data_IF_121890630391
#
_entry.id   IF_121890630391
#
_cell.length_a   1.000
_cell.length_b   1.000
_cell.length_c   1.000
_cell.angle_alpha   90.00
_cell.angle_beta   90.00
_cell.angle_gamma   90.00
#
_symmetry.space_group_name_H-M   'P 1'
#
loop_
_entity.id
_entity.type
_entity.pdbx_description
1 polymer ?
#
# COMPACT_ATOMS: atom_id res chain seq x y z
N UNK A 1 2.87 -15.89 13.35
CA UNK A 1 2.94 -17.44 13.39
C UNK A 1 4.31 -17.73 14.27
N UNK A 2 4.55 -18.40 15.15
CA UNK A 2 5.20 -19.12 15.59
C UNK A 2 5.72 -20.51 16.00
N UNK A 3 6.68 -21.45 15.06
CA UNK A 3 7.08 -22.45 15.12
C UNK A 3 8.52 -22.84 14.69
N UNK A 4 9.06 -23.50 15.90
CA UNK A 4 10.57 -23.38 16.05
C UNK A 4 10.43 -24.79 15.16
N UNK A 5 11.28 -24.60 13.87
CA UNK A 5 12.55 -23.60 13.68
C UNK A 5 12.14 -21.83 12.91
N UNK A 6 10.52 -22.02 12.68
CA UNK A 6 10.19 -20.83 11.95
C UNK A 6 9.11 -20.00 12.52
N UNK A 7 9.72 -18.66 12.43
CA UNK A 7 8.96 -17.17 12.67
C UNK A 7 7.98 -16.55 11.61
N UNK A 8 7.11 -16.26 11.57
CA UNK A 8 6.93 -15.12 10.73
C UNK A 8 5.51 -14.15 11.08
N UNK A 9 5.23 -13.17 10.20
CA UNK A 9 4.11 -12.56 10.31
C UNK A 9 3.93 -12.00 9.05
N UNK A 10 2.50 -11.73 9.29
CA UNK A 10 1.52 -11.74 7.43
C UNK A 10 0.99 -10.91 8.16
N UNK A 11 0.23 -9.43 7.03
CA UNK A 11 -0.15 -8.69 7.59
C UNK A 11 -1.09 -8.81 6.41
N UNK A 12 -2.46 -8.97 6.62
CA UNK A 12 -3.81 -9.11 5.77
C UNK A 12 -4.47 -7.81 5.19
N UNK A 13 -4.69 -7.96 3.31
CA UNK A 13 -4.88 -6.79 2.90
C UNK A 13 -5.93 -7.24 1.81
N UNK A 14 -7.21 -6.18 2.04
CA UNK A 14 -8.25 -6.63 0.62
C UNK A 14 -9.56 -6.75 1.51
N UNK A 15 -9.65 -5.80 2.05
CA UNK A 15 -11.04 -6.08 3.37
C UNK A 15 -10.84 -7.11 4.25
N UNK A 16 -11.88 -6.92 4.98
CA UNK A 16 -11.42 -7.43 6.51
C UNK A 16 -11.72 -9.21 6.03
N UNK A 17 -12.76 -9.68 5.89
CA UNK A 17 -12.49 -11.20 5.12
C UNK A 17 -11.69 -11.91 4.47
N UNK A 18 -10.94 -10.78 3.42
CA UNK A 18 -9.82 -11.19 2.38
C UNK A 18 -8.62 -10.90 2.42
N UNK A 19 -8.43 -10.14 3.60
CA UNK A 19 -7.13 -9.58 4.12
C UNK A 19 -6.86 -11.28 4.90
N UNK A 20 -7.86 -11.86 6.16
CA UNK A 20 -7.94 -12.73 7.06
C UNK A 20 -7.36 -14.13 6.29
N UNK A 21 -8.55 -14.36 5.52
CA UNK A 21 -8.16 -15.72 4.69
C UNK A 21 -6.67 -15.44 3.85
N UNK A 22 -6.03 -14.40 3.47
CA UNK A 22 -5.06 -14.30 2.35
C UNK A 22 -3.83 -14.82 3.37
N UNK A 23 -4.00 -14.02 4.63
CA UNK A 23 -2.20 -14.12 5.88
C UNK A 23 -2.35 -14.99 6.15
N UNK A 24 -3.79 -15.94 6.57
CA UNK A 24 -3.67 -17.36 7.29
C UNK A 24 -3.57 -18.39 5.96
N UNK A 25 -3.97 -18.32 4.56
CA UNK A 25 -3.09 -19.28 3.76
C UNK A 25 -2.13 -19.07 3.35
N UNK A 26 -1.52 -18.08 3.86
CA UNK A 26 0.21 -18.34 3.30
C UNK A 26 0.95 -18.39 4.44
N UNK A 27 0.37 -18.14 6.04
CA UNK A 27 1.50 -18.75 6.95
C UNK A 27 1.01 -20.43 6.97
N UNK A 28 -0.49 -20.84 6.65
CA UNK A 28 0.02 -22.37 6.98
C UNK A 28 0.27 -23.26 5.71
N UNK A 29 0.78 -22.39 4.43
CA UNK A 29 1.32 -23.08 3.26
C UNK A 29 3.04 -22.79 3.62
N UNK A 30 3.75 -21.67 4.75
CA UNK A 30 4.90 -21.20 4.87
C UNK A 30 5.01 -22.15 5.97
N UNK A 31 4.55 -23.14 7.12
CA UNK A 31 4.41 -23.90 7.75
C UNK A 31 5.41 -25.52 7.21
N UNK A 32 5.34 -25.67 5.82
CA UNK A 32 5.80 -26.93 5.46
C UNK A 32 7.75 -26.42 5.44
N UNK A 33 8.20 -25.24 5.24
CA UNK A 33 9.21 -24.49 5.08
C UNK A 33 10.61 -25.29 5.92
N UNK A 34 11.01 -26.47 5.93
CA UNK A 34 12.04 -26.88 7.00
C UNK A 34 13.50 -26.42 6.83
N UNK A 35 13.76 -25.73 5.60
CA UNK A 35 15.38 -25.65 5.61
C UNK A 35 15.55 -24.37 4.69
N UNK A 36 16.63 -23.31 4.59
CA UNK A 36 16.60 -21.85 4.74
C UNK A 36 16.73 -21.95 2.80
N UNK A 37 16.82 -23.22 2.37
CA UNK A 37 17.18 -23.46 0.69
C UNK A 37 15.50 -23.42 0.26
N UNK A 38 14.54 -24.11 1.25
CA UNK A 38 13.61 -24.06 0.81
C UNK A 38 12.04 -22.86 1.54
N UNK A 39 12.86 -22.21 2.26
CA UNK A 39 12.01 -20.77 2.90
C UNK A 39 11.22 -19.75 1.63
N UNK A 40 12.14 -19.62 0.68
CA UNK A 40 12.04 -18.08 -0.74
C UNK A 40 10.92 -18.89 -1.75
N UNK A 41 10.97 -20.46 -1.82
CA UNK A 41 10.43 -21.53 -1.82
C UNK A 41 8.57 -21.57 -1.78
N UNK A 42 8.85 -21.97 -0.48
CA UNK A 42 7.90 -21.48 0.24
C UNK A 42 7.05 -20.34 -0.16
N UNK A 43 7.93 -18.90 0.39
CA UNK A 43 7.25 -18.68 -0.16
C UNK A 43 6.28 -17.85 -1.07
N UNK A 44 6.53 -18.13 -2.30
CA UNK A 44 6.57 -17.82 -3.90
C UNK A 44 5.11 -19.10 -4.01
N UNK A 45 5.17 -20.56 -2.98
CA UNK A 45 4.09 -21.35 -2.98
C UNK A 45 3.06 -20.53 -2.47
N UNK A 46 3.24 -20.04 -1.05
CA UNK A 46 1.76 -19.25 -0.28
C UNK A 46 1.68 -17.84 -1.33
N UNK A 47 2.50 -17.39 -2.43
CA UNK A 47 1.84 -16.21 -3.13
C UNK A 47 0.90 -17.07 -4.13
N UNK A 48 1.64 -17.84 -4.59
CA UNK A 48 0.56 -19.14 -5.88
C UNK A 48 -0.67 -19.47 -5.31
N UNK A 49 -0.73 -19.94 -3.65
CA UNK A 49 -1.93 -20.51 -3.53
C UNK A 49 -3.05 -19.09 -2.47
N UNK A 50 -2.64 -18.46 -2.57
CA UNK A 50 -3.14 -16.95 -2.27
C UNK A 50 -3.88 -16.63 -3.44
N UNK A 51 -3.21 -16.47 -4.38
CA UNK A 51 -3.37 -15.31 -5.82
C UNK A 51 -4.35 -16.33 -6.63
N UNK A 52 -4.34 -18.10 -6.44
CA UNK A 52 -4.89 -19.32 -7.24
C UNK A 52 -6.56 -19.21 -6.27
N UNK A 53 -6.59 -18.94 -4.72
CA UNK A 53 -7.86 -18.84 -4.01
C UNK A 53 -8.26 -17.34 -4.26
N UNK A 54 -7.93 -16.22 -4.36
CA UNK A 54 -8.81 -14.93 -5.39
C UNK A 54 -9.02 -15.05 -6.22
N UNK A 55 -8.23 -15.84 -7.01
CA UNK A 55 -9.33 -16.49 -8.70
C UNK A 55 -10.40 -17.26 -8.21
N UNK A 56 -10.40 -18.14 -7.45
CA UNK A 56 -11.55 -18.87 -7.39
C UNK A 56 -12.82 -18.14 -7.07
N UNK A 57 -12.71 -17.46 -5.98
CA UNK A 57 -13.72 -16.97 -5.26
C UNK A 57 -13.82 -15.76 -5.52
N UNK A 58 -15.03 -15.26 -6.21
CA UNK A 58 -15.04 -13.38 -6.19
C UNK A 58 -15.54 -12.69 -5.21
N UNK A 59 -15.76 -13.18 -4.07
CA UNK A 59 -15.65 -13.08 -2.98
C UNK A 59 -14.44 -12.38 -2.17
N UNK A 60 -13.30 -13.37 -2.73
CA UNK A 60 -12.09 -12.85 -2.38
C UNK A 60 -11.17 -12.08 -2.96
N UNK A 61 -11.46 -11.81 -4.06
CA UNK A 61 -11.20 -10.83 -5.41
C UNK A 61 -9.92 -10.19 -4.88
N UNK A 62 -8.79 -9.68 -4.89
CA UNK A 62 -7.64 -8.50 -4.88
C UNK A 62 -7.51 -9.13 -3.00
N UNK A 63 -7.68 -9.95 -2.74
CA UNK A 63 -6.97 -10.34 -1.34
C UNK A 63 -5.51 -10.84 -1.20
N UNK A 64 -5.35 -10.05 -0.39
CA UNK A 64 -3.54 -10.23 -0.71
C UNK A 64 -2.75 -9.83 1.16
N UNK A 65 -1.82 -10.18 1.18
CA UNK A 65 -1.14 -10.34 2.47
C UNK A 65 0.42 -9.41 2.36
N UNK A 66 0.67 -9.28 3.69
CA UNK A 66 2.47 -9.27 3.49
C UNK A 66 3.08 -11.02 4.05
N UNK A 67 4.43 -10.66 3.70
CA UNK A 67 4.90 -12.08 4.48
C UNK A 67 6.37 -11.62 4.86
N UNK A 68 6.84 -11.58 5.94
CA UNK A 68 8.22 -11.52 6.55
C UNK A 68 8.49 -12.69 7.58
N UNK A 69 9.35 -13.17 6.96
CA UNK A 69 9.59 -14.87 7.83
C UNK A 69 11.24 -14.94 7.96
N UNK A 70 11.51 -15.30 9.15
CA UNK A 70 13.11 -15.87 9.76
C UNK A 70 12.60 -17.46 9.95
N UNK A 71 14.02 -18.40 9.58
CA UNK A 71 14.04 -19.44 9.80
C UNK A 71 15.02 -20.06 10.31
N UNK A 72 15.04 -20.41 11.18
CA UNK A 72 16.74 -21.34 11.70
C UNK A 72 16.78 -22.66 10.77
N UNK A 73 18.32 -22.41 10.02
CA UNK A 73 18.67 -23.02 9.26
C UNK A 73 20.35 -23.57 10.20
N UNK A 74 20.71 -24.46 10.99
CA UNK A 74 21.76 -24.51 11.49
C UNK A 74 22.20 -23.45 12.22
N UNK A 75 23.43 -23.06 12.03
CA UNK A 75 23.97 -21.32 12.85
C UNK A 75 23.85 -20.32 12.35
N UNK A 76 22.30 -20.45 11.34
CA UNK A 76 22.16 -19.28 10.03
C UNK A 76 20.97 -18.98 10.20
N UNK A 77 20.40 -17.30 10.14
CA UNK A 77 18.64 -17.10 10.25
C UNK A 77 18.36 -16.70 8.59
N UNK A 78 17.93 -17.24 8.32
CA UNK A 78 17.90 -17.11 7.06
C UNK A 78 16.22 -16.21 6.85
N UNK A 79 16.14 -15.01 6.43
CA UNK A 79 15.11 -13.78 5.93
C UNK A 79 14.09 -14.45 4.87
N UNK A 80 13.20 -14.49 4.80
CA UNK A 80 12.50 -13.79 3.58
C UNK A 80 11.16 -12.88 3.88
N UNK A 81 11.16 -11.77 2.71
CA UNK A 81 10.43 -10.70 2.74
C UNK A 81 9.60 -10.07 1.71
N UNK A 82 8.29 -10.19 2.00
CA UNK A 82 7.53 -9.17 0.55
C UNK A 82 6.54 -8.69 1.45
N UNK A 83 6.35 -7.24 1.51
CA UNK A 83 5.25 -6.43 1.39
C UNK A 83 6.00 -5.34 2.58
N UNK A 84 5.41 -4.53 3.64
CA UNK A 84 6.10 -3.93 4.13
C UNK A 84 5.88 -3.70 6.07
N UNK A 85 5.48 -5.29 6.29
CA UNK A 85 5.74 -5.71 7.75
C UNK A 85 7.38 -6.01 7.72
N UNK A 86 7.63 -5.13 8.88
CA UNK A 86 9.35 -5.24 8.64
C UNK A 86 9.81 -6.77 10.18
N UNK A 87 11.35 -6.45 9.58
CA UNK A 87 12.19 -7.28 10.59
C UNK A 87 13.63 -5.98 10.85
N UNK A 88 13.61 -6.23 12.72
CA UNK A 88 14.57 -6.00 13.18
C UNK A 88 15.63 -6.38 13.65
N UNK A 89 16.99 -6.37 13.90
CA UNK A 89 17.65 -6.80 14.66
C UNK A 89 18.34 -5.67 15.77
N UNK A 90 18.00 -5.69 17.36
CA UNK A 90 18.90 -5.13 17.89
C UNK A 90 20.16 -6.02 18.61
N UNK A 91 21.58 -5.42 18.39
CA UNK A 91 22.38 -6.39 18.73
C UNK A 91 23.68 -5.12 19.29
N UNK A 92 24.25 -5.33 20.29
CA UNK A 92 25.14 -4.00 21.27
C UNK A 92 24.54 -2.98 21.06
N UNK A 93 22.82 -2.80 21.92
CA UNK A 93 22.60 -1.59 21.65
C UNK A 93 21.74 -0.71 20.53
N UNK A 94 22.36 -1.37 19.59
CA UNK A 94 21.89 -0.71 18.08
C UNK A 94 20.66 -1.56 17.55
N UNK A 95 19.79 -0.73 17.47
CA UNK A 95 18.32 -1.21 16.67
C UNK A 95 18.90 -1.02 15.12
N UNK A 96 18.87 -1.83 14.42
CA UNK A 96 18.78 -2.11 12.94
C UNK A 96 17.90 -2.67 12.24
N UNK A 97 16.97 -2.28 10.88
CA UNK A 97 16.50 -2.52 10.26
C UNK A 97 16.67 -3.41 9.11
N UNK A 98 16.52 -5.05 8.94
CA UNK A 98 17.10 -5.32 7.97
C UNK A 98 16.15 -5.81 6.67
N UNK A 99 14.65 -5.57 6.52
CA UNK A 99 13.80 -5.04 5.60
C UNK A 99 14.06 -4.05 5.01
N UNK A 100 13.48 -3.85 3.73
CA UNK A 100 13.29 -2.94 2.66
C UNK A 100 12.19 -3.01 2.79
N UNK A 101 10.53 -1.85 3.12
CA UNK A 101 9.56 -1.77 2.73
C UNK A 101 9.21 -1.47 1.40
N UNK A 102 7.88 -2.44 0.65
CA UNK A 102 7.75 -2.67 -1.11
C UNK A 102 6.53 -1.96 -0.86
N UNK A 103 7.07 -0.12 -0.90
CA UNK A 103 5.55 0.46 -0.99
C UNK A 103 6.08 1.52 -2.05
N UNK A 104 5.48 2.06 -2.51
CA UNK A 104 5.62 3.48 -3.11
C UNK A 104 6.60 4.56 -2.66
N UNK A 105 6.64 5.04 -1.34
CA UNK A 105 7.17 5.85 -0.39
C UNK A 105 8.60 5.40 -0.66
N UNK A 106 8.79 4.20 -0.25
CA UNK A 106 10.65 3.84 -0.04
C UNK A 106 11.26 3.51 -1.47
N UNK A 107 10.21 3.53 -2.59
CA UNK A 107 10.79 3.88 -3.66
C UNK A 107 11.65 4.72 -4.01
N UNK A 108 10.57 6.15 -3.59
CA UNK A 108 10.84 7.12 -3.77
C UNK A 108 12.23 7.74 -2.77
N UNK A 109 12.01 7.27 -1.90
CA UNK A 109 13.62 7.43 -1.05
C UNK A 109 14.34 6.72 -1.66
N UNK A 110 14.40 5.62 -1.99
CA UNK A 110 15.72 4.85 -2.78
C UNK A 110 16.48 5.94 -3.76
N UNK A 111 15.30 6.53 -4.38
CA UNK A 111 15.53 7.08 -5.74
C UNK A 111 16.23 8.78 -5.15
N UNK A 112 15.99 9.01 -4.32
CA UNK A 112 16.02 9.96 -3.20
C UNK A 112 15.66 11.49 -3.29
N UNK A 113 13.77 11.08 -3.79
CA UNK A 113 13.26 11.85 -4.49
C UNK A 113 12.28 12.38 -3.11
N UNK A 114 12.31 11.77 -2.18
CA UNK A 114 11.94 11.65 -1.07
C UNK A 114 12.88 11.69 0.22
N UNK A 115 12.78 12.54 1.46
CA UNK A 115 13.35 11.87 2.57
C UNK A 115 12.32 10.50 3.26
N UNK A 116 13.39 10.05 4.71
CA UNK A 116 12.45 9.22 5.30
C UNK A 116 11.63 10.22 5.94
N UNK A 117 11.69 10.69 6.55
CA UNK A 117 10.77 11.91 7.07
C UNK A 117 9.63 12.09 6.26
N UNK A 118 9.76 12.72 5.18
CA UNK A 118 8.64 12.81 4.16
C UNK A 118 7.68 11.98 3.95
N UNK A 119 8.24 10.07 3.65
CA UNK A 119 7.67 9.20 3.49
C UNK A 119 7.09 9.00 4.47
N UNK A 120 7.45 9.35 5.92
CA UNK A 120 6.52 8.72 6.88
C UNK A 120 5.40 9.22 6.86
N UNK A 121 5.43 10.51 6.27
CA UNK A 121 3.50 10.95 6.66
C UNK A 121 3.06 11.68 5.04
N UNK A 122 3.26 10.57 4.07
CA UNK A 122 3.32 10.87 2.14
C UNK A 122 1.57 10.23 2.43
N UNK A 123 0.91 10.71 1.76
CA UNK A 123 -0.69 10.22 1.59
C UNK A 123 -0.34 8.72 1.20
N UNK A 124 0.35 8.82 0.34
CA UNK A 124 0.71 7.23 -0.24
C UNK A 124 1.81 6.41 0.48
N UNK A 125 1.94 6.00 1.77
CA UNK A 125 2.99 5.23 2.68
C UNK A 125 2.48 4.22 2.62
N UNK A 126 1.47 3.68 2.34
CA UNK A 126 0.95 2.44 2.63
C UNK A 126 0.26 1.66 1.45
N UNK A 127 0.88 2.30 0.31
CA UNK A 127 0.76 1.38 -0.96
C UNK A 127 1.31 0.35 -1.13
N UNK A 128 1.13 -0.46 -1.36
CA UNK A 128 2.29 -1.55 -1.36
C UNK A 128 2.65 -1.89 -2.85
N UNK A 129 3.63 -2.03 -3.76
CA UNK A 129 4.72 -2.20 -4.90
C UNK A 129 4.66 -4.02 -5.21
N UNK A 130 4.50 -4.26 -3.79
CA UNK A 130 4.90 -5.90 -3.86
C UNK A 130 4.11 -6.54 -2.47
N UNK A 131 3.34 -7.53 -2.68
CA UNK A 131 2.55 -8.31 -1.96
C UNK A 131 2.28 -9.72 -2.57
N UNK A 132 2.04 -10.37 -1.38
CA UNK A 132 1.41 -12.33 -1.41
C UNK A 132 -0.17 -12.04 -2.42
N UNK A 133 0.19 -12.89 -3.05
CA UNK A 133 -1.45 -12.80 -3.98
C UNK A 133 -1.88 -11.97 -4.47
N UNK A 134 -1.48 -10.85 -5.23
CA UNK A 134 -1.55 -9.77 -6.17
C UNK A 134 -1.19 -10.28 -7.35
N UNK A 135 -0.42 -10.57 -7.46
CA UNK A 135 0.80 -10.87 -9.19
C UNK A 135 0.61 -12.73 -8.85
N UNK A 136 0.92 -13.29 -9.99
CA UNK A 136 1.01 -14.27 -10.10
C UNK A 136 2.12 -15.27 -9.98
N UNK A 137 3.47 -14.23 -9.72
CA UNK A 137 4.81 -14.13 -9.35
C UNK A 137 5.04 -13.44 -8.61
N UNK A 138 5.98 -13.81 -7.26
CA UNK A 138 6.29 -12.35 -6.61
C UNK A 138 8.41 -12.31 -6.01
N UNK A 139 8.65 -11.26 -6.37
CA UNK A 139 10.23 -11.32 -5.96
C UNK A 139 9.89 -11.18 -4.42
N UNK A 140 10.72 -12.36 -4.34
CA UNK A 140 10.92 -12.58 -2.76
C UNK A 140 12.58 -12.14 -2.14
N UNK A 141 12.57 -10.62 -1.06
CA UNK A 141 13.96 -10.57 -0.55
C UNK A 141 14.38 -11.29 0.01
N UNK A 142 15.42 -11.37 0.32
CA UNK A 142 16.07 -12.54 0.79
C UNK A 142 17.45 -12.39 1.88
N UNK A 143 17.60 -12.53 3.27
CA UNK A 143 18.67 -12.10 3.68
C UNK A 143 19.49 -13.21 4.71
N UNK A 144 20.52 -13.53 5.10
CA UNK A 144 21.07 -14.35 5.99
C UNK A 144 21.70 -13.57 7.22
N UNK A 145 21.63 -14.08 8.23
CA UNK A 145 21.77 -13.20 9.25
C UNK A 145 22.77 -14.49 10.23
N UNK A 146 23.95 -14.30 10.69
CA UNK A 146 24.75 -15.05 12.04
C UNK A 146 24.57 -14.39 13.30
N UNK A 147 23.38 -14.88 13.58
CA UNK A 147 23.28 -14.72 15.18
C UNK A 147 24.22 -14.93 16.04
N UNK A 148 23.87 -14.04 17.27
CA UNK A 148 25.07 -14.16 18.25
C UNK A 148 24.20 -14.16 19.72
N UNK A 149 24.43 -14.47 21.10
CA UNK A 149 24.66 -14.38 21.78
C UNK A 149 24.16 -13.08 21.97
N UNK A 150 22.81 -12.84 22.73
CA UNK A 150 22.48 -11.12 23.38
C UNK A 150 21.86 -10.11 21.91
N UNK A 151 21.90 -10.78 21.03
CA UNK A 151 20.66 -10.65 19.52
C UNK A 151 19.48 -10.47 20.61
N UNK A 152 18.61 -10.08 19.60
CA UNK A 152 17.24 -9.32 19.27
C UNK A 152 16.59 -9.34 18.58
N UNK A 153 15.56 -10.18 18.15
CA UNK A 153 15.56 -10.24 16.49
C UNK A 153 13.78 -9.45 17.22
N UNK A 154 12.89 -8.83 16.41
CA UNK A 154 11.59 -8.50 16.42
C UNK A 154 11.11 -8.57 14.74
N UNK A 155 9.79 -8.93 14.63
CA UNK A 155 9.06 -9.25 13.03
C UNK A 155 7.88 -8.19 13.87
N UNK A 156 7.76 -7.47 12.84
CA UNK A 156 6.18 -6.88 13.54
C UNK A 156 5.18 -6.24 11.96
N UNK A 157 3.99 -6.04 12.11
CA UNK A 157 3.22 -5.64 11.42
C UNK A 157 3.43 -3.96 10.77
N UNK A 158 2.77 -2.97 9.94
CA UNK A 158 3.06 -1.68 10.32
C UNK A 158 2.09 -1.11 11.16
N UNK A 159 1.23 -1.92 11.72
CA UNK A 159 0.15 -1.28 12.75
C UNK A 159 1.33 -1.35 13.74
N UNK A 160 2.31 -1.47 14.27
CA UNK A 160 3.20 -1.17 15.24
C UNK A 160 3.88 0.30 14.50
N UNK A 161 5.33 -0.13 13.47
CA UNK A 161 5.83 0.85 13.15
C UNK A 161 4.96 1.89 12.59
N UNK A 162 3.72 2.43 12.38
CA UNK A 162 3.15 3.24 11.79
C UNK A 162 2.89 3.86 13.46
N UNK A 163 2.83 4.05 14.09
CA UNK A 163 2.44 4.04 15.72
C UNK A 163 3.87 4.66 16.52
N UNK A 164 4.57 3.60 16.53
CA UNK A 164 5.58 3.47 17.61
C UNK A 164 6.97 4.16 16.63
N UNK A 165 7.25 5.15 16.83
CA UNK A 165 8.79 5.13 16.00
C UNK A 165 10.05 4.28 16.49
N UNK A 166 11.42 3.91 15.60
CA UNK A 166 12.00 2.78 16.09
C UNK A 166 13.16 3.21 17.08
N UNK A 167 13.08 5.05 17.47
CA UNK A 167 13.66 4.96 18.80
C UNK A 167 13.00 4.27 19.78
N UNK A 168 11.72 4.38 19.93
CA UNK A 168 10.47 3.86 21.23
C UNK A 168 10.77 2.63 21.48
N UNK A 169 10.57 2.16 20.36
CA UNK A 169 11.06 0.38 19.57
C UNK A 169 12.11 0.13 20.44
N UNK A 170 13.35 0.33 20.05
CA UNK A 170 14.51 0.25 20.69
C UNK A 170 14.49 0.09 21.83
N UNK A 171 13.69 1.41 22.46
CA UNK A 171 14.04 1.89 24.43
C UNK A 171 13.23 0.06 25.11
N UNK A 172 12.30 0.29 24.06
CA UNK A 172 11.05 -1.04 24.92
C UNK A 172 11.77 -2.42 24.91
N UNK A 173 12.37 -2.25 23.72
CA UNK A 173 13.64 -3.74 23.61
C UNK A 173 14.27 -4.18 24.54
N UNK A 174 15.06 -2.93 24.65
CA UNK A 174 16.28 -2.67 25.75
C UNK A 174 15.43 -2.89 27.47
N UNK A 175 14.53 -2.28 27.83
CA UNK A 175 13.92 -2.13 29.30
C UNK A 175 13.33 -3.44 29.30
N UNK A 176 12.78 -4.10 28.73
CA UNK A 176 12.18 -5.80 28.65
C UNK A 176 12.71 -6.57 28.10
N UNK A 177 13.41 -7.46 29.45
CA UNK A 177 14.25 -8.95 29.88
C UNK A 177 13.77 -9.70 28.62
N UNK A 178 12.16 -9.84 29.51
CA UNK A 178 11.05 -11.40 28.72
C UNK A 178 10.43 -10.60 27.45
N UNK A 179 11.27 -11.36 26.03
CA UNK A 179 10.34 -11.51 25.17
C UNK A 179 8.97 -11.22 24.93
N UNK A 180 8.06 -11.54 26.01
CA UNK A 180 6.73 -11.84 25.82
C UNK A 180 6.28 -10.20 26.03
N UNK A 181 6.79 -9.81 27.04
CA UNK A 181 6.79 -8.62 28.31
C UNK A 181 7.05 -7.16 27.10
N UNK A 182 8.68 -7.76 26.51
CA UNK A 182 8.17 -6.64 25.31
C UNK A 182 7.40 -6.50 24.12
N UNK A 183 7.17 -7.40 23.59
CA UNK A 183 5.71 -7.55 22.70
C UNK A 183 4.66 -6.86 23.31
N UNK A 184 4.23 -7.32 24.39
CA UNK A 184 2.79 -6.51 24.99
C UNK A 184 3.32 -5.57 25.47
N UNK A 185 4.19 -4.93 25.65
CA UNK A 185 4.96 -3.35 25.84
C UNK A 185 4.57 -2.63 24.28
N UNK A 186 5.04 -3.02 23.40
CA UNK A 186 5.32 -2.79 22.12
C UNK A 186 3.77 -2.43 21.24
N UNK A 187 2.87 -3.53 21.77
CA UNK A 187 1.73 -3.47 21.46
C UNK A 187 0.59 -2.61 21.97
N UNK A 188 1.37 -2.50 23.36
CA UNK A 188 0.13 -0.96 24.27
C UNK A 188 0.82 0.08 24.14
N UNK A 189 1.94 0.21 23.96
CA UNK A 189 2.51 1.67 23.13
C UNK A 189 1.76 2.27 22.00
N UNK A 190 1.48 1.26 20.83
CA UNK A 190 0.91 1.26 19.55
C UNK A 190 -0.45 2.02 19.70
N UNK A 191 -1.03 0.87 20.90
CA UNK A 191 -2.52 1.36 20.97
C UNK A 191 -2.66 2.64 21.40
N UNK A 192 -1.45 2.90 22.66
CA UNK A 192 -1.78 3.88 23.16
C UNK A 192 -1.85 5.44 22.49
N UNK A 193 -0.48 5.15 21.10
CA UNK A 193 -0.75 6.32 20.03
C UNK A 193 -1.76 6.46 19.02
N UNK A 194 -3.18 4.82 19.38
CA UNK A 194 -3.95 5.61 18.64
C UNK A 194 -4.69 4.28 17.78
N UNK A 195 -3.57 3.43 17.81
CA UNK A 195 -4.34 1.47 17.17
C UNK A 195 -4.98 1.85 16.06
N UNK A 196 -4.48 2.40 14.80
CA UNK A 196 -4.68 2.40 13.64
C UNK A 196 -5.31 1.24 12.99
N UNK A 197 -4.44 0.06 13.24
CA UNK A 197 -4.28 -1.27 12.45
C UNK A 197 -4.23 -2.54 13.92
N UNK A 198 -4.66 -3.51 12.88
CA UNK A 198 -4.04 -4.58 13.35
C UNK A 198 -2.23 -4.27 13.73
N UNK A 199 -1.87 -4.66 15.14
CA UNK A 199 -1.09 -4.65 15.73
C UNK A 199 -0.04 -5.62 15.74
N UNK A 200 0.81 -6.45 15.28
CA UNK A 200 1.36 -7.86 15.71
C UNK A 200 2.79 -7.69 15.48
N UNK A 201 3.45 -8.04 16.65
CA UNK A 201 5.09 -7.78 17.07
C UNK A 201 5.03 -9.98 17.81
N UNK A 202 6.43 -10.00 17.19
CA UNK A 202 7.09 -11.43 17.49
C UNK A 202 8.15 -10.81 18.08
N UNK A 203 8.98 -11.65 18.87
CA UNK A 203 10.13 -10.87 19.69
C UNK A 203 11.63 -12.53 19.65
N UNK A 204 12.31 -12.37 19.55
CA UNK A 204 13.07 -13.56 19.09
C UNK A 204 14.26 -13.13 19.69
N UNK A 205 15.08 -13.84 21.51
CA UNK A 205 16.14 -13.55 21.54
C UNK A 205 17.04 -14.87 21.63
N UNK A 206 18.29 -14.91 21.07
CA UNK A 206 19.69 -15.65 21.15
C UNK A 206 20.44 -15.66 22.16
N UNK A 207 20.36 -17.11 22.35
CA UNK A 207 21.04 -17.08 24.33
C UNK A 207 22.16 -18.51 23.68
N UNK A 208 22.70 -18.10 24.72
CA UNK A 208 23.70 -19.39 24.75
C UNK A 208 23.06 -20.74 25.03
N UNK A 209 22.09 -20.73 26.01
CA UNK A 209 21.76 -21.55 26.77
C UNK A 209 20.62 -23.28 25.79
N UNK A 210 21.17 -24.11 26.22
CA UNK A 210 20.83 -25.72 26.12
C UNK A 210 19.39 -25.35 25.79
N UNK A 211 18.80 -25.87 24.61
CA UNK A 211 16.95 -25.71 24.67
C UNK A 211 16.99 -26.47 26.12
N UNK A 212 15.88 -25.66 26.83
CA UNK A 212 15.17 -26.40 27.58
C UNK A 212 14.03 -27.49 27.35
N UNK A 213 14.48 -28.73 27.60
CA UNK A 213 13.93 -30.15 26.68
C UNK A 213 12.26 -30.07 27.40
N UNK A 214 11.84 -28.75 28.43
CA UNK A 214 10.74 -28.57 28.77
C UNK A 214 9.98 -27.06 29.04
N UNK A 215 10.71 -26.37 27.74
CA UNK A 215 10.37 -25.12 27.25
C UNK A 215 9.07 -25.50 26.65
N UNK A 216 7.87 -25.82 27.33
CA UNK A 216 6.67 -25.96 26.34
C UNK A 216 6.32 -24.27 25.42
N UNK A 217 6.35 -24.49 24.45
CA UNK A 217 6.13 -22.98 23.62
C UNK A 217 4.56 -22.66 23.99
N UNK A 218 4.43 -21.68 24.81
CA UNK A 218 3.00 -21.53 25.10
C UNK A 218 2.31 -21.48 24.07
N UNK A 219 0.86 -21.77 24.37
CA UNK A 219 -0.03 -22.19 23.32
C UNK A 219 0.04 -20.51 23.19
N UNK A 220 -0.05 -20.67 21.41
CA UNK A 220 -0.36 -19.37 20.98
C UNK A 220 -1.93 -18.95 21.34
N UNK A 221 -2.14 -18.12 22.24
CA UNK A 221 -3.53 -17.64 22.53
C UNK A 221 -4.00 -16.81 21.68
N UNK A 222 -4.36 -17.34 20.13
CA UNK A 222 -5.46 -16.60 19.28
C UNK A 222 -6.40 -15.97 20.51
N UNK A 223 -5.65 -14.71 21.22
CA UNK A 223 -7.01 -13.99 21.69
C UNK A 223 -8.33 -13.32 21.18
N UNK A 224 -9.12 -14.68 21.49
CA UNK A 224 -10.82 -14.12 20.26
C UNK A 224 -10.94 -12.83 20.57
N UNK A 225 -11.67 -11.83 19.86
CA UNK A 225 -11.71 -10.72 19.81
C UNK A 225 -12.69 -10.49 21.08
N UNK A 226 -12.16 -10.21 22.25
CA UNK A 226 -12.43 -10.22 23.29
C UNK A 226 -14.20 -9.58 23.45
N UNK A 227 -15.16 -10.32 23.97
CA UNK A 227 -16.55 -9.46 24.33
C UNK A 227 -16.33 -8.35 24.23
N UNK A 228 -17.01 -7.59 23.57
CA UNK A 228 -16.93 -6.19 23.77
C UNK A 228 -17.29 -5.58 24.90
N UNK A 229 -16.50 -5.22 26.25
CA UNK A 229 -16.84 -5.30 27.46
C UNK A 229 -17.79 -4.06 27.53
N UNK A 230 -19.06 -4.20 27.62
CA UNK A 230 -20.16 -3.38 27.67
C UNK A 230 -19.39 -2.74 29.38
N UNK A 231 -18.58 -3.22 29.90
CA UNK A 231 -18.76 -2.12 30.93
C UNK A 231 -19.44 -1.29 31.56
N UNK A 232 -20.69 -1.60 31.90
CA UNK A 232 -21.45 -0.40 32.69
C UNK A 232 -20.54 0.57 33.72
N UNK A 233 -20.06 1.62 33.27
CA UNK A 233 -19.28 2.71 33.70
C UNK A 233 -20.38 2.96 34.36
N UNK A 234 -21.00 2.82 36.36
CA UNK A 234 -21.43 3.44 36.51
C UNK A 234 -20.96 4.67 36.86
N UNK A 235 -21.05 5.22 36.27
CA UNK A 235 -21.52 7.64 35.97
C UNK A 235 -21.31 7.77 37.23
N UNK A 236 -20.07 7.75 38.17
CA UNK A 236 -19.77 9.22 39.08
C UNK A 236 -20.07 10.39 38.50
N UNK A 237 -21.45 11.19 39.41
CA UNK A 237 -21.66 12.39 38.62
C UNK A 237 -20.84 13.54 38.50
N UNK A 238 -20.07 13.41 37.29
CA UNK A 238 -19.35 14.38 36.62
C UNK A 238 -19.06 15.12 35.44
N UNK A 239 -20.22 16.16 35.44
CA UNK A 239 -20.55 16.55 34.24
C UNK A 239 -20.70 16.26 33.02
N UNK A 240 -21.57 16.05 32.21
CA UNK A 240 -22.32 15.74 31.10
C UNK A 240 -21.80 16.94 30.25
N UNK A 241 -20.58 16.87 29.60
CA UNK A 241 -20.18 17.37 28.51
C UNK A 241 -20.71 16.72 26.92
N UNK A 242 -21.71 17.50 27.02
CA UNK A 242 -22.65 17.23 25.83
C UNK A 242 -21.65 17.16 24.33
N UNK A 243 -21.26 16.13 23.87
CA UNK A 243 -20.73 16.40 22.68
C UNK A 243 -21.40 17.50 21.66
N UNK A 244 -21.09 17.92 20.69
CA UNK A 244 -21.89 18.87 19.70
C UNK A 244 -22.22 17.86 18.64
N UNK A 245 -22.89 16.37 18.85
CA UNK A 245 -23.30 15.91 17.63
C UNK A 245 -23.88 16.99 16.43
N UNK A 246 -24.39 18.07 16.90
CA UNK A 246 -24.95 19.01 16.46
C UNK A 246 -23.70 19.47 15.07
N UNK A 247 -22.54 19.45 16.16
CA UNK A 247 -21.49 20.36 15.25
C UNK A 247 -20.86 19.17 14.26
N UNK A 248 -20.97 17.99 14.29
CA UNK A 248 -20.59 16.48 13.52
C UNK A 248 -21.67 16.52 12.46
N UNK A 249 -22.91 16.94 12.25
CA UNK A 249 -24.20 16.47 11.72
C UNK A 249 -23.86 18.36 10.62
N UNK A 250 -23.60 18.98 11.19
CA UNK A 250 -23.19 20.42 10.18
C UNK A 250 -21.93 20.17 10.18
N UNK A 251 -20.74 19.45 10.29
CA UNK A 251 -19.46 18.67 9.26
C UNK A 251 -19.80 18.14 7.93
N UNK A 252 -20.55 16.94 8.27
CA UNK A 252 -21.37 15.99 7.67
C UNK A 252 -21.94 16.82 6.66
N UNK A 253 -23.00 17.61 6.99
CA UNK A 253 -23.86 18.66 5.73
C UNK A 253 -23.21 19.93 4.96
N UNK A 254 -21.74 19.93 5.97
CA UNK A 254 -20.75 20.97 5.07
C UNK A 254 -20.33 19.90 3.55
N UNK A 255 -20.12 18.85 4.48
CA UNK A 255 -18.86 17.98 3.32
C UNK A 255 -19.90 17.31 2.28
N UNK A 256 -21.26 17.56 2.29
CA UNK A 256 -22.34 16.75 1.69
C UNK A 256 -22.54 17.93 0.44
N UNK A 257 -22.60 19.20 1.01
CA UNK A 257 -22.53 20.47 0.70
C UNK A 257 -21.80 20.92 -0.94
N UNK A 258 -20.62 20.72 0.19
CA UNK A 258 -19.21 20.63 -1.06
C UNK A 258 -18.82 20.06 -1.68
N UNK A 259 -19.26 18.55 -1.47
CA UNK A 259 -19.49 17.43 -2.67
C UNK A 259 -20.16 17.85 -3.50
N UNK A 260 -21.30 17.60 -2.51
CA UNK A 260 -22.60 17.89 -4.00
C UNK A 260 -22.23 19.12 -5.01
N UNK A 261 -21.84 20.21 -4.24
CA UNK A 261 -21.54 21.58 -5.10
C UNK A 261 -20.21 21.18 -6.27
N UNK A 262 -19.34 20.38 -5.83
CA UNK A 262 -18.08 20.25 -7.20
C UNK A 262 -18.87 19.01 -8.10
N UNK A 263 -19.64 18.16 -7.41
CA UNK A 263 -20.25 17.52 -8.64
C UNK A 263 -21.02 18.15 -9.49
N UNK A 264 -21.96 19.16 -8.74
CA UNK A 264 -22.52 19.31 -9.35
C UNK A 264 -21.81 20.72 -10.84
N UNK A 265 -21.07 21.49 -9.94
CA UNK A 265 -20.16 22.02 -10.93
C UNK A 265 -19.40 21.79 -12.47
N UNK A 266 -18.77 19.85 -11.83
CA UNK A 266 -18.32 19.18 -12.73
C UNK A 266 -19.46 18.76 -13.84
N UNK A 267 -20.22 18.58 -13.46
CA UNK A 267 -21.43 18.02 -14.63
C UNK A 267 -21.95 18.69 -15.05
N UNK A 268 -22.39 20.56 -14.88
CA UNK A 268 -22.80 21.42 -15.50
C UNK A 268 -22.01 22.41 -16.17
N UNK A 269 -20.62 22.28 -15.86
CA UNK A 269 -19.67 23.34 -16.21
C UNK A 269 -18.65 22.91 -17.37
N UNK A 270 -18.06 21.44 -16.29
CA UNK A 270 -16.74 20.60 -16.93
C UNK A 270 -17.01 20.10 -18.07
N UNK A 271 -18.23 18.88 -18.01
CA UNK A 271 -18.53 18.16 -18.69
C UNK A 271 -19.23 18.35 -20.03
N UNK A 272 -19.89 20.12 -20.25
CA UNK A 272 -20.37 20.48 -21.27
C UNK A 272 -19.20 21.34 -22.20
N UNK A 273 -18.03 21.15 -22.09
CA UNK A 273 -16.75 22.00 -22.57
C UNK A 273 -16.50 20.65 -23.78
N UNK A 274 -15.86 20.91 -24.95
CA UNK A 274 -15.06 20.11 -25.54
C UNK A 274 -14.09 20.93 -25.62
N UNK A 275 -12.96 20.00 -26.00
CA UNK A 275 -11.34 20.44 -26.92
C UNK A 275 -11.06 19.50 -27.80
N UNK A 276 -10.37 19.97 -28.74
CA UNK A 276 -9.37 19.14 -29.74
C UNK A 276 -7.77 19.25 -28.83
N UNK A 277 -7.07 18.08 -28.93
CA UNK A 277 -6.24 17.85 -28.49
C UNK A 277 -5.05 16.79 -28.92
N UNK A 278 -3.57 16.33 -28.32
CA UNK A 278 -3.38 15.17 -28.68
C UNK A 278 -3.48 14.01 -27.88
N UNK A 279 -3.89 12.31 -28.33
CA UNK A 279 -3.76 11.73 -27.94
C UNK A 279 -2.88 10.24 -28.38
N UNK A 280 -1.59 9.90 -28.00
CA UNK A 280 -0.93 8.77 -28.52
C UNK A 280 -0.24 9.03 -29.80
N UNK A 281 0.14 10.29 -30.06
CA UNK A 281 0.73 11.13 -31.25
C UNK A 281 -0.36 11.20 -32.31
N UNK A 282 -1.86 11.47 -32.17
CA UNK A 282 -2.77 11.66 -33.14
C UNK A 282 -3.70 13.05 -32.47
N UNK A 283 -4.38 13.69 -33.56
CA UNK A 283 -5.49 14.44 -33.10
C UNK A 283 -6.48 13.88 -32.38
N UNK A 284 -6.93 14.27 -31.12
CA UNK A 284 -8.04 13.45 -30.48
C UNK A 284 -9.25 14.10 -30.21
N UNK A 285 -10.43 14.26 -29.74
CA UNK A 285 -11.52 14.60 -29.10
C UNK A 285 -11.64 14.28 -27.80
N UNK A 286 -11.50 15.70 -26.72
CA UNK A 286 -11.98 15.31 -25.56
C UNK A 286 -13.07 16.22 -25.08
N UNK A 287 -13.71 15.60 -24.03
CA UNK A 287 -15.05 16.57 -23.15
C UNK A 287 -14.34 16.56 -21.89
N UNK A 288 -14.37 17.80 -21.58
CA UNK A 288 -14.17 18.78 -20.45
C UNK A 288 -13.15 19.63 -20.53
N UNK A 289 -12.18 19.76 -19.75
CA UNK A 289 -11.23 21.01 -19.92
C UNK A 289 -9.73 20.00 -20.15
N UNK A 290 -8.83 20.93 -20.36
CA UNK A 290 -7.24 20.54 -20.79
C UNK A 290 -6.79 21.16 -19.83
N UNK A 291 -6.85 20.86 -18.23
CA UNK A 291 -6.38 21.05 -17.21
C UNK A 291 -6.39 19.78 -16.27
N UNK A 292 -5.13 19.80 -15.39
CA UNK A 292 -4.76 18.53 -14.44
C UNK A 292 -4.88 19.54 -13.30
N UNK A 293 -5.59 20.09 -12.40
CA UNK A 293 -5.73 20.60 -11.21
C UNK A 293 -5.59 19.25 -10.13
N UNK A 294 -4.49 19.66 -9.29
CA UNK A 294 -4.16 18.77 -8.25
C UNK A 294 -3.88 17.33 -9.50
N UNK A 295 -3.56 17.33 -10.29
CA UNK A 295 -3.42 15.61 -10.66
C UNK A 295 -4.65 14.90 -11.10
N UNK A 296 -5.99 16.08 -10.82
CA UNK A 296 -6.81 14.99 -11.75
C UNK A 296 -7.14 15.31 -12.91
N UNK A 297 -7.18 13.97 -13.91
CA UNK A 297 -7.81 14.56 -14.96
C UNK A 297 -9.54 14.93 -15.54
N UNK A 298 -9.60 16.03 -15.87
CA UNK A 298 -11.32 16.90 -16.22
C UNK A 298 -11.26 16.63 -17.24
N UNK A 299 -10.64 15.65 -18.34
CA UNK A 299 -11.11 15.48 -19.22
C UNK A 299 -11.51 13.81 -19.90
N UNK A 300 -12.41 13.39 -20.87
CA UNK A 300 -12.61 12.26 -21.17
C UNK A 300 -12.54 12.35 -23.05
N UNK A 301 -11.54 11.08 -22.88
CA UNK A 301 -11.39 10.74 -24.48
C UNK A 301 -12.61 10.23 -25.02
N UNK A 302 -13.24 10.82 -26.59
CA UNK A 302 -14.37 10.38 -26.56
C UNK A 302 -14.13 10.13 -28.03
N UNK A 303 -13.14 10.27 -29.10
CA UNK A 303 -12.65 10.23 -30.36
C UNK A 303 -10.99 10.17 -30.47
N UNK A 304 -10.69 9.65 -30.78
CA UNK A 304 -9.57 9.06 -31.36
C UNK A 304 -9.73 9.04 -33.21
N UNK A 305 -8.62 10.33 -33.67
CA UNK A 305 -8.48 10.79 -34.94
C UNK A 305 -7.60 9.43 -35.75
N UNK A 306 -7.22 9.48 -36.94
CA UNK A 306 -6.54 9.25 -37.39
C UNK A 306 -5.11 10.24 -38.38
N UNK A 307 -5.23 11.42 -37.76
CA UNK A 307 -4.46 12.49 -38.39
C UNK A 307 -3.18 12.84 -37.26
N UNK A 308 -2.10 12.54 -37.57
CA UNK A 308 -0.92 12.18 -36.94
C UNK A 308 -0.49 13.58 -36.54
N UNK A 309 -0.16 13.74 -35.27
CA UNK A 309 -0.55 15.30 -34.44
C UNK A 309 0.91 16.41 -35.14
N UNK A 310 2.09 15.32 -35.30
CA UNK A 310 3.20 15.83 -35.76
C UNK A 310 2.97 16.68 -37.08
N UNK A 311 2.19 16.23 -38.07
CA UNK A 311 1.76 16.81 -39.05
C UNK A 311 0.67 18.32 -38.96
N UNK A 312 -0.40 18.28 -37.38
CA UNK A 312 -0.94 18.88 -37.80
C UNK A 312 -0.53 20.16 -36.54
N UNK A 313 0.47 20.40 -35.77
CA UNK A 313 1.40 20.92 -34.89
C UNK A 313 2.40 22.19 -35.62
N UNK A 314 3.05 21.32 -36.57
CA UNK A 314 3.37 22.65 -37.69
C UNK A 314 2.67 24.07 -38.24
N UNK A 315 1.72 23.97 -38.13
CA UNK A 315 0.44 25.26 -38.90
C UNK A 315 0.24 26.17 -37.74
N UNK A 316 0.53 27.05 -38.04
CA UNK A 316 0.54 28.32 -37.48
C UNK A 316 -0.88 28.26 -36.37
N UNK A 317 -1.87 27.50 -37.00
CA UNK A 317 -2.79 27.90 -36.84
C UNK A 317 -3.47 26.88 -35.25
N UNK A 318 -2.25 25.71 -35.28
CA UNK A 318 -2.75 24.59 -34.55
C UNK A 318 -1.29 24.32 -33.36
N UNK A 319 -1.19 25.37 -33.42
CA UNK A 319 0.26 25.59 -32.47
C UNK A 319 -0.50 25.04 -31.08
N UNK A 320 -1.08 25.21 -30.57
CA UNK A 320 -1.61 25.18 -28.99
C UNK A 320 -2.65 23.58 -29.37
N UNK A 321 -2.50 22.53 -30.19
CA UNK A 321 -3.10 21.44 -29.80
C UNK A 321 -2.55 20.66 -29.31
N UNK A 322 -1.63 20.76 -28.46
CA UNK A 322 -1.05 20.06 -27.35
C UNK A 322 -1.38 20.80 -25.97
N UNK A 323 -1.81 22.02 -25.60
CA UNK A 323 -2.23 22.53 -24.77
C UNK A 323 -3.68 22.11 -24.99
N UNK A 324 -4.52 21.98 -26.03
CA UNK A 324 -5.97 21.94 -26.11
C UNK A 324 -6.72 22.96 -26.91
N UNK A 325 -7.12 22.97 -28.00
CA UNK A 325 -7.91 23.59 -28.85
C UNK A 325 -9.49 23.79 -28.29
N UNK A 326 -9.80 24.43 -27.34
CA UNK A 326 -11.49 24.76 -26.62
C UNK A 326 -12.69 24.77 -27.63
N UNK A 327 -13.76 24.26 -27.69
CA UNK A 327 -14.46 24.04 -28.54
C UNK A 327 -16.10 24.58 -27.72
N UNK A 328 -16.96 24.87 -27.92
CA UNK A 328 -18.13 25.92 -27.54
C UNK A 328 -19.24 24.43 -27.14
N UNK A 329 -18.91 23.75 -28.62
CA UNK A 329 -19.65 22.71 -29.30
C UNK A 329 -19.25 21.36 -29.27
N UNK A 330 -19.84 20.13 -29.75
CA UNK A 330 -19.03 18.75 -29.92
C UNK A 330 -19.16 19.29 -31.45
N UNK A 331 -19.98 19.53 -31.91
CA UNK A 331 -20.25 20.18 -33.77
C UNK A 331 -19.17 20.94 -34.40
N UNK A 332 -18.79 22.04 -33.08
CA UNK A 332 -17.82 22.86 -33.54
C UNK A 332 -16.22 22.21 -33.52
N UNK A 333 -16.07 21.16 -32.06
CA UNK A 333 -14.73 20.52 -32.09
C UNK A 333 -14.60 19.84 -33.19
N UNK A 334 -15.57 19.12 -33.59
CA UNK A 334 -15.50 17.99 -34.69
C UNK A 334 -15.80 19.02 -36.29
N UNK A 335 -16.01 20.17 -36.34
CA UNK A 335 -15.39 21.18 -37.45
C UNK A 335 -14.09 21.51 -37.44
N UNK A 336 -13.18 21.68 -36.11
CA UNK A 336 -12.16 21.74 -35.88
C UNK A 336 -11.38 20.70 -36.13
N UNK A 337 -11.64 19.73 -36.58
CA UNK A 337 -10.72 18.68 -36.69
C UNK A 337 -10.48 17.59 -38.62
N UNK A 338 -12.22 18.22 -38.83
CA UNK A 338 -12.42 18.54 -40.33
C UNK A 338 -11.66 19.35 -41.09
N UNK A 339 -11.25 20.68 -40.25
CA UNK A 339 -10.58 21.29 -40.83
C UNK A 339 -9.15 21.21 -41.07
N UNK A 340 -8.49 20.88 -39.71
CA UNK A 340 -7.07 19.92 -39.40
C UNK A 340 -6.70 19.03 -40.67
N UNK A 341 -7.50 18.83 -41.03
CA UNK A 341 -7.34 17.23 -41.63
C UNK A 341 -7.59 17.83 -42.96
N UNK A 342 -8.38 19.14 -43.32
CA UNK A 342 -8.04 19.69 -44.74
C UNK A 342 -6.78 20.17 -45.01
N UNK A 343 -6.21 20.99 -43.84
CA UNK A 343 -5.37 21.40 -43.86
C UNK A 343 -3.94 20.70 -44.09
N UNK A 344 -4.08 19.51 -43.75
CA UNK A 344 -3.28 18.12 -43.25
C UNK A 344 -3.21 17.56 -44.93
N UNK A 345 -4.08 17.85 -45.76
CA UNK A 345 -4.43 17.36 -46.88
C UNK A 345 -3.53 18.01 -47.57
N UNK A 346 -3.82 19.54 -47.61
CA UNK A 346 -3.52 19.99 -48.98
C UNK A 346 -2.52 20.46 -48.83
N UNK A 347 -1.36 20.07 -47.69
CA UNK A 347 -0.17 19.66 -47.45
C UNK A 347 0.64 18.92 -48.22
N UNK A 348 -0.19 17.67 -48.59
CA UNK A 348 0.85 16.83 -49.25
C UNK A 348 0.70 16.84 -50.24
N UNK A 349 1.86 16.56 -50.98
CA UNK A 349 2.08 16.63 -52.92
C UNK A 349 1.31 15.49 -53.73
N UNK A 350 0.40 16.39 -54.25
CA UNK A 350 -0.73 15.06 -55.24
C UNK A 350 -0.14 14.23 -55.64
N UNK A 351 -0.59 12.56 -55.37
CA UNK A 351 0.01 11.33 -55.75
C UNK A 351 0.19 11.63 -57.59
N UNK A 352 1.77 11.37 -57.61
CA UNK A 352 2.25 11.10 -58.75
C UNK A 352 2.74 12.02 -59.70
N UNK A 353 3.76 13.62 -58.68
CA UNK A 353 4.11 14.21 -59.26
C UNK A 353 5.69 13.51 -59.11
N UNK A 354 6.49 13.60 -60.50
CA UNK A 354 7.45 12.73 -60.75
C UNK A 354 8.81 13.26 -59.97
#
# INVERSE_FOLDING_TARGET
MVNDPLFAVADGMGGHQGGEVASKLALDTLREATDGAALAQAVQDANRAVFEQAGQDPALAGMGTTLTAFLVDGDTLRLAHVGDSRAYLLRDGTLQRITTDHTVVEGLVEKGELTPQEASIHPQRSILTRAIGVDGDVQVDQASIQPRPGDRLLLCSDGLTGMVDEADIQRVLEEHTDPQAAADALVEAANAAGGQDNITAVILDVSDAEPDPHAQAAPTETVPPGPRRTERFTMGERGRRRWPWKAMAWTMAVLVLVGGGLFAAKRLFVDRQWFVGTWGGYVALFRGIPAEPLGFDLATLVEETAIPADQATPLAEYRDLEDGITAESEEEARSIIAQIQADVDAQQPPPGAP
#
